data_IF_385700017763
#
_entry.id   IF_385700017763
#
_cell.length_a   1.000
_cell.length_b   1.000
_cell.length_c   1.000
_cell.angle_alpha   90.00
_cell.angle_beta   90.00
_cell.angle_gamma   90.00
#
_symmetry.space_group_name_H-M   'P 1'
#
loop_
_entity.id
_entity.type
_entity.pdbx_description
1 polymer ?
#
# COMPACT_ATOMS: atom_id res chain seq x y z
N UNK A 1 -5.02 14.50 4.37
CA UNK A 1 -5.36 13.47 5.29
C UNK A 1 -6.39 14.41 5.85
N UNK A 2 -7.49 13.64 5.94
CA UNK A 2 -8.56 14.81 6.96
C UNK A 2 -8.98 14.00 7.76
N UNK A 3 -8.97 14.41 9.49
CA UNK A 3 -9.01 13.63 10.47
C UNK A 3 -10.21 14.08 10.92
N UNK A 4 -10.45 13.25 12.14
CA UNK A 4 -12.33 13.21 13.17
C UNK A 4 -11.44 14.44 14.20
N UNK A 5 -10.50 14.92 14.55
CA UNK A 5 -9.71 15.68 14.95
C UNK A 5 -9.87 17.07 14.19
N UNK A 6 -10.72 17.38 12.92
CA UNK A 6 -10.67 18.28 12.51
C UNK A 6 -9.06 18.60 11.66
N UNK A 7 -7.86 17.89 11.66
CA UNK A 7 -6.66 18.16 10.91
C UNK A 7 -6.99 18.12 9.47
N UNK A 8 -6.65 18.98 8.45
CA UNK A 8 -6.91 19.27 7.18
C UNK A 8 -5.10 19.47 6.51
N UNK A 9 -4.66 18.44 5.94
CA UNK A 9 -3.43 18.50 5.76
C UNK A 9 -3.00 17.97 4.15
N UNK A 10 -2.26 19.14 3.19
CA UNK A 10 -2.26 18.93 1.81
C UNK A 10 -0.58 18.11 1.60
N UNK A 11 -0.88 16.81 1.20
CA UNK A 11 0.64 16.38 1.12
C UNK A 11 0.77 15.24 -0.16
N UNK A 12 1.77 14.56 -0.36
CA UNK A 12 1.89 13.96 -1.47
C UNK A 12 1.68 12.31 -1.03
N UNK A 13 1.88 11.72 0.13
CA UNK A 13 1.46 10.42 0.26
C UNK A 13 1.26 10.12 2.05
N UNK A 14 -0.14 9.85 1.98
CA UNK A 14 -0.34 9.53 3.91
C UNK A 14 -0.56 7.78 3.68
N UNK A 15 -0.70 7.47 4.85
CA UNK A 15 -1.32 6.60 5.13
C UNK A 15 -1.61 6.38 6.71
N UNK A 16 -2.95 5.40 6.83
CA UNK A 16 -3.35 5.41 8.22
C UNK A 16 -4.26 4.21 8.68
N UNK A 17 -4.58 4.23 9.54
CA UNK A 17 -5.22 2.89 10.17
C UNK A 17 -3.93 2.10 11.76
N UNK A 18 -4.55 1.18 12.38
CA UNK A 18 -3.43 0.67 13.44
C UNK A 18 -2.04 -0.11 12.12
N UNK A 19 -1.92 -0.65 10.82
CA UNK A 19 -1.07 -0.95 10.18
C UNK A 19 -0.46 0.19 9.32
N UNK A 20 -0.56 1.52 9.94
CA UNK A 20 -0.06 2.28 8.95
C UNK A 20 1.65 2.82 9.58
N UNK A 21 1.90 2.51 10.56
CA UNK A 21 3.30 2.59 10.68
C UNK A 21 4.28 1.44 9.88
N UNK A 22 4.05 -0.06 9.41
CA UNK A 22 4.16 -0.83 8.56
C UNK A 22 4.26 -0.78 7.37
N UNK A 23 2.99 0.27 6.54
CA UNK A 23 3.18 0.27 5.26
C UNK A 23 4.10 1.95 5.20
N UNK A 24 3.87 3.09 5.89
CA UNK A 24 5.16 3.96 5.87
C UNK A 24 6.96 3.18 5.88
N UNK A 25 6.53 2.32 6.45
CA UNK A 25 8.26 1.70 6.69
C UNK A 25 8.59 1.21 5.22
N UNK A 26 7.68 1.15 4.21
CA UNK A 26 7.66 0.12 2.97
C UNK A 26 7.75 1.05 2.03
N UNK A 27 6.69 2.52 1.82
CA UNK A 27 6.80 3.53 1.60
C UNK A 27 7.74 4.42 1.49
N UNK A 28 8.39 4.51 2.61
CA UNK A 28 9.47 5.63 2.82
C UNK A 28 10.80 5.21 2.23
N UNK A 29 10.95 3.80 2.18
CA UNK A 29 12.32 3.11 2.00
C UNK A 29 11.99 3.25 0.27
N UNK A 30 11.21 3.04 -0.52
CA UNK A 30 10.98 3.38 -2.21
C UNK A 30 10.12 4.45 -3.14
N UNK A 31 9.59 5.18 -2.45
CA UNK A 31 8.91 6.11 -3.02
C UNK A 31 10.07 6.82 -3.56
N UNK A 32 9.59 6.81 -4.94
CA UNK A 32 9.56 8.16 -5.43
C UNK A 32 8.93 8.73 -6.17
N UNK A 33 8.81 10.66 -6.62
CA UNK A 33 8.13 11.23 -7.45
C UNK A 33 7.72 10.70 -8.68
N UNK A 34 8.71 10.64 -9.46
CA UNK A 34 8.76 10.19 -10.76
C UNK A 34 8.63 8.44 -11.07
N UNK A 35 7.84 7.93 -10.43
CA UNK A 35 7.68 6.47 -10.76
C UNK A 35 6.74 6.16 -11.98
N UNK A 36 6.77 4.82 -12.61
CA UNK A 36 6.21 4.42 -13.67
C UNK A 36 4.62 3.53 -13.06
N UNK A 37 3.73 3.90 -13.60
CA UNK A 37 2.70 3.24 -12.93
C UNK A 37 2.39 1.89 -12.26
N UNK A 38 3.33 1.07 -13.19
CA UNK A 38 3.67 -0.45 -12.75
C UNK A 38 4.59 -0.31 -11.46
N UNK A 39 5.40 0.12 -11.11
CA UNK A 39 6.03 0.34 -10.04
C UNK A 39 5.69 1.46 -8.80
N UNK A 40 4.60 2.37 -9.10
CA UNK A 40 3.70 2.27 -8.05
C UNK A 40 2.67 1.54 -7.65
N UNK A 41 2.31 0.82 -8.21
CA UNK A 41 1.35 -0.09 -8.20
C UNK A 41 1.74 -1.18 -7.10
N UNK A 42 2.76 -1.71 -7.44
CA UNK A 42 3.72 -2.80 -7.00
C UNK A 42 3.95 -2.04 -5.43
N UNK A 43 4.66 -1.09 -5.39
CA UNK A 43 5.10 -0.30 -3.74
C UNK A 43 3.90 -0.49 -3.22
N UNK A 44 2.55 0.04 -3.41
CA UNK A 44 1.32 -0.18 -3.03
C UNK A 44 0.83 -1.25 -2.63
N UNK A 45 1.03 -2.39 -3.08
CA UNK A 45 1.19 -3.71 -3.08
C UNK A 45 1.96 -4.07 -1.77
N UNK A 46 2.88 -3.75 -1.67
CA UNK A 46 3.89 -4.28 -0.74
C UNK A 46 4.05 -3.70 0.42
N UNK A 47 3.48 -2.44 0.29
CA UNK A 47 3.38 -1.95 1.64
C UNK A 47 1.97 -2.07 2.27
N UNK A 48 0.89 -2.43 1.66
CA UNK A 48 -0.54 -3.01 1.93
C UNK A 48 -0.34 -4.43 2.63
N UNK A 49 0.17 -5.37 2.14
CA UNK A 49 0.72 -7.11 2.71
C UNK A 49 1.66 -7.20 3.68
N UNK A 50 2.82 -5.81 3.66
CA UNK A 50 3.28 -5.61 4.64
C UNK A 50 3.38 -5.40 6.15
N UNK A 51 1.65 -3.93 6.02
CA UNK A 51 0.69 -3.87 6.84
C UNK A 51 -0.04 -4.86 7.51
N UNK A 52 -0.68 -5.58 6.48
CA UNK A 52 -1.24 -6.83 6.81
C UNK A 52 -1.11 -8.20 7.74
N UNK A 53 0.60 -8.41 6.84
CA UNK A 53 1.27 -9.22 8.07
C UNK A 53 1.36 -9.09 9.14
N UNK A 54 1.86 -7.66 9.31
CA UNK A 54 2.33 -7.29 10.31
C UNK A 54 1.40 -6.60 11.73
N UNK A 55 0.29 -6.05 11.25
CA UNK A 55 -1.12 -5.34 12.24
C UNK A 55 -2.07 -6.60 12.56
N UNK A 56 -2.30 -6.96 13.85
CA UNK A 56 -3.04 -7.78 13.53
C UNK A 56 -4.59 -7.79 13.19
N UNK A 57 -5.20 -6.35 13.31
CA UNK A 57 -6.24 -5.74 12.69
C UNK A 57 -6.52 -5.31 11.60
N UNK A 58 -4.88 -6.22 10.36
CA UNK A 58 -4.99 -5.43 9.23
C UNK A 58 -5.25 -6.93 8.69
N UNK A 59 -5.83 -7.16 7.09
CA UNK A 59 -5.58 -8.49 6.04
C UNK A 59 -6.69 -7.94 5.67
N UNK A 60 -7.35 -9.94 4.70
CA UNK A 60 -7.92 -10.18 3.73
C UNK A 60 -7.90 -9.48 2.74
N UNK A 61 -8.15 -8.49 2.28
CA UNK A 61 -8.16 -8.52 0.71
C UNK A 61 -7.40 -7.58 0.54
N UNK A 62 -6.44 -7.01 -0.17
CA UNK A 62 -5.94 -6.08 -0.85
C UNK A 62 -6.72 -5.61 -1.84
N UNK A 63 -6.75 -4.18 -2.07
CA UNK A 63 -7.58 -3.29 -3.34
C UNK A 63 -6.89 -2.29 -3.18
N UNK A 64 -6.00 -1.94 -5.08
CA UNK A 64 -5.31 -0.99 -5.64
C UNK A 64 -5.96 -0.03 -7.03
N UNK A 65 -6.28 0.75 -6.78
CA UNK A 65 -6.80 2.35 -7.54
C UNK A 65 -5.89 2.95 -8.28
N UNK A 66 -5.80 3.20 -9.32
CA UNK A 66 -5.09 4.27 -9.67
C UNK A 66 -5.91 5.32 -10.18
N UNK A 67 -5.39 6.80 -9.97
CA UNK A 67 -6.64 7.48 -9.66
C UNK A 67 -5.89 8.44 -11.34
N UNK A 68 -6.59 8.90 -12.61
CA UNK A 68 -6.33 9.47 -13.36
C UNK A 68 -6.97 10.54 -13.64
N UNK A 69 -6.42 11.59 -14.99
CA UNK A 69 -7.20 12.45 -15.14
C UNK A 69 -8.43 12.10 -15.61
N UNK A 70 -8.76 11.04 -16.01
CA UNK A 70 -9.79 10.41 -16.77
C UNK A 70 -10.85 9.89 -15.76
N UNK A 71 -10.64 9.73 -14.09
CA UNK A 71 -11.41 9.45 -13.40
C UNK A 71 -10.65 7.95 -13.01
N UNK A 72 -10.95 7.08 -11.77
CA UNK A 72 -10.09 5.80 -11.44
C UNK A 72 -10.32 4.79 -11.78
N UNK A 73 -9.79 3.57 -11.85
CA UNK A 73 -9.72 2.64 -12.46
C UNK A 73 -9.33 1.75 -11.17
N UNK A 74 -9.99 0.15 -10.98
CA UNK A 74 -9.74 -0.47 -10.37
C UNK A 74 -8.52 -1.56 -10.99
N UNK A 75 -7.46 -1.72 -10.23
CA UNK A 75 -6.31 -1.92 -10.45
C UNK A 75 -6.58 -3.61 -10.66
N UNK A 76 -6.29 -4.01 -9.24
CA UNK A 76 -6.28 -5.41 -8.51
C UNK A 76 -7.30 -5.09 -6.91
N UNK A 77 -7.85 -6.72 -6.87
CA UNK A 77 -8.60 -7.30 -5.61
C UNK A 77 -8.08 -8.32 -5.24
N UNK A 78 -7.09 -8.54 -4.36
CA UNK A 78 -6.94 -10.19 -4.68
C UNK A 78 -6.74 -10.35 -2.73
N UNK A 79 -6.36 -11.64 -2.43
CA UNK A 79 -6.37 -11.91 -1.07
C UNK A 79 -4.50 -11.80 -0.63
N UNK A 80 -4.60 -10.69 0.24
CA UNK A 80 -3.54 -11.17 1.14
C UNK A 80 -2.42 -12.01 1.52
N UNK A 81 -2.92 -13.35 1.66
CA UNK A 81 -2.16 -14.59 1.54
C UNK A 81 -1.34 -14.77 0.16
N UNK A 82 -2.09 -14.72 -0.53
CA UNK A 82 -2.12 -15.15 -2.04
C UNK A 82 -0.96 -14.15 -2.35
N UNK A 83 -0.54 -13.09 -1.87
CA UNK A 83 0.44 -12.05 -2.03
C UNK A 83 1.83 -12.39 -1.21
N UNK A 84 1.23 -13.13 0.21
CA UNK A 84 2.23 -13.58 0.74
C UNK A 84 3.21 -14.46 0.47
N UNK A 85 2.19 -15.85 -0.05
CA UNK A 85 3.18 -16.68 -0.42
C UNK A 85 3.53 -16.77 -1.40
N UNK A 86 3.27 -15.68 -2.60
CA UNK A 86 4.59 -15.42 -3.93
C UNK A 86 5.71 -14.74 -3.60
N UNK A 87 5.27 -14.26 -2.74
CA UNK A 87 6.70 -13.22 -1.94
C UNK A 87 7.65 -14.06 -1.11
N UNK A 88 6.80 -15.25 -0.16
CA UNK A 88 8.05 -16.64 0.27
C UNK A 88 8.33 -17.50 -0.75
N UNK A 89 7.79 -18.06 -1.70
CA UNK A 89 8.28 -18.47 -3.38
C UNK A 89 9.18 -17.98 -4.09
N UNK A 90 9.36 -16.65 -4.25
CA UNK A 90 9.81 -15.94 -4.95
C UNK A 90 11.23 -15.46 -4.28
N UNK A 91 11.42 -15.38 -2.73
CA UNK A 91 12.52 -14.71 -2.25
C UNK A 91 12.83 -13.25 -2.49
N UNK A 92 11.17 -12.63 -2.80
CA UNK A 92 11.46 -11.28 -3.23
C UNK A 92 10.75 -9.96 -2.47
N UNK A 93 10.38 -10.64 -0.86
CA UNK A 93 10.13 -9.66 0.22
C UNK A 93 11.58 -10.56 1.37
N UNK A 94 12.58 -9.88 1.20
CA UNK A 94 13.31 -9.92 2.42
C UNK A 94 13.02 -8.42 3.66
N UNK A 95 12.80 -8.64 4.46
CA UNK A 95 12.55 -7.85 5.17
C UNK A 95 13.87 -7.53 6.44
#
# INVERSE_FOLDING_TARGET
>A
MVSDDGERITDNMFSVGSGSIYAYSILDASYKYEMSTNDAIDLARRAIVHAAHRDAASGNIVRIYHMKETGWEKIEEKDTNDYMYQYREDKTMNF
#
